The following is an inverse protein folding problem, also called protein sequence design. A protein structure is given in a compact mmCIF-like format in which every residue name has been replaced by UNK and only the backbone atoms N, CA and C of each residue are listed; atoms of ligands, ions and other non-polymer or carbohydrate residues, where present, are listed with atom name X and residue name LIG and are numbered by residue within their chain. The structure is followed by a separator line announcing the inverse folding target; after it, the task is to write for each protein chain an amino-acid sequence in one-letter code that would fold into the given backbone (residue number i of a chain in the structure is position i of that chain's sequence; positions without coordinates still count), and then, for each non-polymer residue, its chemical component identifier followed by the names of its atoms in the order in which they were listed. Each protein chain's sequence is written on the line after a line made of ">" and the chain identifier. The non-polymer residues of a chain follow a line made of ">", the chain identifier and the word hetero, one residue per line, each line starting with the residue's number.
data_IF_118468744087
#
_entry.id   IF_118468744087
#
_cell.length_a   1.000
_cell.length_b   1.000
_cell.length_c   1.000
_cell.angle_alpha   90.00
_cell.angle_beta   90.00
_cell.angle_gamma   90.00
#
_symmetry.space_group_name_H-M   'P 1'
#
loop_
_entity.id
_entity.type
_entity.pdbx_description
1 polymer ?
#
# COMPACT_ATOMS: atom_id res chain seq x y z
N UNK A 1 -2.47 4.76 -6.33
CA UNK A 1 -1.72 6.22 -5.87
C UNK A 1 -2.13 5.95 -4.40
N UNK A 2 -1.19 6.43 -4.01
CA UNK A 2 -1.37 6.02 -2.29
C UNK A 2 -0.36 6.94 -1.69
N UNK A 3 -0.70 7.56 -0.43
CA UNK A 3 0.29 8.33 0.17
C UNK A 3 0.32 9.66 -0.04
N UNK A 4 1.60 10.50 -0.06
CA UNK A 4 2.07 11.84 -0.13
C UNK A 4 1.74 12.84 0.61
N UNK A 5 2.72 13.82 0.32
CA UNK A 5 2.62 15.21 1.45
C UNK A 5 1.19 15.99 0.56
N UNK A 6 0.38 16.51 1.42
CA UNK A 6 -0.72 17.08 1.14
C UNK A 6 -0.61 18.06 2.36
N UNK A 7 -2.26 19.34 1.97
CA UNK A 7 -2.02 20.65 2.77
C UNK A 7 -2.17 20.30 4.41
N UNK A 8 -3.01 18.76 5.06
CA UNK A 8 -3.26 18.38 5.79
C UNK A 8 -2.16 17.15 6.53
N UNK A 9 -1.04 17.42 5.78
CA UNK A 9 0.51 16.65 6.09
C UNK A 9 0.37 15.13 5.50
N UNK A 10 1.14 14.35 5.81
CA UNK A 10 1.19 12.90 5.18
C UNK A 10 0.18 12.38 5.34
N UNK A 11 -0.03 12.09 3.79
CA UNK A 11 -1.55 11.21 3.88
C UNK A 11 -1.48 9.77 4.11
N UNK A 12 -2.19 9.25 4.55
CA UNK A 12 -2.64 7.73 4.04
C UNK A 12 -3.86 7.04 3.11
N UNK A 13 -4.03 8.12 2.31
CA UNK A 13 -5.23 7.71 1.36
C UNK A 13 -5.09 6.88 0.11
N UNK A 14 -5.86 6.06 -0.11
CA UNK A 14 -5.63 5.28 -1.45
C UNK A 14 -6.73 5.85 -2.55
N UNK A 15 -5.91 6.15 -3.39
CA UNK A 15 -7.32 6.26 -4.57
C UNK A 15 -6.85 5.06 -5.85
N UNK A 16 -7.86 4.96 -6.57
CA UNK A 16 -7.98 4.14 -7.50
C UNK A 16 -8.03 5.39 -8.94
N UNK A 17 -7.17 5.33 -9.69
CA UNK A 17 -7.70 6.19 -10.81
C UNK A 17 -7.70 5.07 -12.25
N UNK A 18 -8.56 5.45 -13.10
CA UNK A 18 -9.04 4.65 -14.30
C UNK A 18 -8.91 5.55 -15.29
N UNK A 19 -8.32 4.96 -16.58
CA UNK A 19 -8.41 6.28 -18.04
C UNK A 19 -8.91 5.98 -18.63
N UNK A 20 -10.28 5.95 -19.21
CA UNK A 20 -10.69 5.80 -20.91
C UNK A 20 -9.60 6.93 -21.92
N UNK A 21 -10.14 6.70 -22.58
CA UNK A 21 -10.05 7.48 -24.26
C UNK A 21 -9.96 9.16 -23.91
N UNK A 22 -11.20 9.45 -23.41
CA UNK A 22 -12.00 10.45 -23.21
C UNK A 22 -11.97 11.10 -21.88
N UNK A 23 -11.91 10.21 -20.67
CA UNK A 23 -11.90 10.43 -18.92
C UNK A 23 -10.93 9.99 -18.33
N UNK A 24 -11.11 10.63 -16.92
CA UNK A 24 -10.23 9.75 -16.08
C UNK A 24 -11.54 9.55 -14.54
N UNK A 25 -11.48 8.56 -14.51
CA UNK A 25 -11.97 8.72 -12.89
C UNK A 25 -11.03 8.06 -11.78
N UNK A 26 -11.40 8.98 -10.91
CA UNK A 26 -11.15 8.76 -9.78
C UNK A 26 -11.34 8.15 -8.50
N UNK A 27 -11.46 7.04 -7.55
CA UNK A 27 -12.21 6.72 -6.87
C UNK A 27 -11.27 6.90 -5.60
N UNK A 28 -11.57 7.62 -4.37
CA UNK A 28 -11.11 7.30 -3.45
C UNK A 28 -11.39 6.12 -2.44
N UNK A 29 -10.29 5.05 -2.37
CA UNK A 29 -11.31 3.94 -1.03
C UNK A 29 -11.02 4.30 0.04
N UNK A 30 -12.40 4.40 0.37
CA UNK A 30 -12.65 4.51 2.06
C UNK A 30 -11.66 4.40 3.00
N UNK A 31 -10.67 4.66 3.87
CA UNK A 31 -9.95 4.23 4.82
C UNK A 31 -11.38 3.91 5.92
N UNK A 32 -11.38 2.05 6.11
CA UNK A 32 -12.17 1.47 6.94
C UNK A 32 -12.18 1.73 8.89
N UNK A 33 -10.81 2.60 8.78
CA UNK A 33 -10.68 2.80 10.41
C UNK A 33 -10.31 1.61 11.29
N UNK A 34 -10.62 1.61 12.32
CA UNK A 34 -10.54 0.32 13.62
C UNK A 34 -9.59 -0.03 13.48
N UNK A 35 -9.94 -1.35 13.51
CA UNK A 35 -8.81 -2.95 13.50
C UNK A 35 -8.63 -3.47 11.91
N UNK A 36 -9.09 -3.28 11.39
CA UNK A 36 -7.95 -3.14 9.77
C UNK A 36 -7.14 -2.75 9.55
N UNK A 37 -6.29 -3.79 9.07
CA UNK A 37 -5.04 -3.13 8.85
C UNK A 37 -4.91 -2.10 7.76
N UNK A 38 -3.88 -0.73 7.93
CA UNK A 38 -4.16 0.27 6.96
C UNK A 38 -2.81 0.88 7.03
N UNK A 39 -2.05 1.00 6.06
CA UNK A 39 -0.87 2.19 6.42
C UNK A 39 -1.12 3.42 7.11
N UNK A 40 0.08 3.53 7.56
CA UNK A 40 0.10 5.26 8.24
C UNK A 40 0.32 5.81 7.08
N UNK A 41 -0.07 7.28 7.34
CA UNK A 41 0.30 8.39 6.11
C UNK A 41 2.04 8.75 5.98
N UNK A 42 2.15 8.65 5.06
CA UNK A 42 3.71 8.62 4.54
C UNK A 42 3.84 9.29 3.02
N UNK A 43 5.22 9.92 3.15
CA UNK A 43 5.85 10.60 1.81
C UNK A 43 6.87 9.97 1.45
N UNK A 44 7.69 9.69 -0.11
CA UNK A 44 8.73 9.28 -0.35
C UNK A 44 9.09 7.62 -0.36
N UNK A 45 7.51 6.99 -0.43
CA UNK A 45 7.60 5.45 -0.08
C UNK A 45 8.04 5.03 -2.27
N UNK A 46 8.39 4.10 -1.47
CA UNK A 46 8.48 3.23 -3.24
C UNK A 46 7.49 2.13 -3.16
N UNK A 47 6.84 2.23 -4.80
CA UNK A 47 6.14 1.15 -5.03
C UNK A 47 6.23 0.68 -6.29
N UNK A 48 5.81 -0.95 -6.11
CA UNK A 48 6.02 -2.04 -7.53
C UNK A 48 4.38 -2.92 -7.61
N UNK A 49 3.94 -2.52 -9.08
CA UNK A 49 2.95 -3.41 -8.87
C UNK A 49 3.69 -5.19 -9.51
N UNK A 50 3.44 -6.13 -9.08
CA UNK A 50 3.66 -7.73 -9.02
C UNK A 50 2.69 -8.50 -8.99
N UNK A 51 2.84 -9.64 -9.76
CA UNK A 51 2.05 -10.42 -10.14
C UNK A 51 2.21 -11.42 -9.05
N UNK A 52 1.58 -11.87 -8.01
CA UNK A 52 0.87 -13.30 -7.06
C UNK A 52 0.01 -13.75 -8.03
N UNK A 53 0.41 -15.44 -7.34
CA UNK A 53 -0.95 -16.69 -7.56
C UNK A 53 -2.38 -16.12 -7.38
N UNK A 54 -2.66 -15.38 -6.43
CA UNK A 54 -3.83 -14.57 -5.93
C UNK A 54 -4.44 -13.10 -6.92
N UNK A 55 -3.58 -12.69 -7.89
CA UNK A 55 -3.22 -11.99 -8.68
C UNK A 55 -2.44 -10.88 -8.37
N UNK A 56 -3.13 -9.43 -8.75
CA UNK A 56 -2.30 -8.42 -8.86
C UNK A 56 -2.53 -7.89 -7.52
N UNK A 57 -1.24 -7.66 -7.26
CA UNK A 57 -0.54 -6.81 -5.62
C UNK A 57 0.31 -5.29 -6.04
N UNK A 58 0.09 -4.20 -4.99
CA UNK A 58 1.11 -3.10 -4.72
C UNK A 58 1.95 -3.37 -3.84
N UNK A 59 3.04 -3.60 -3.66
CA UNK A 59 4.28 -3.88 -2.75
C UNK A 59 4.17 -2.17 -2.59
N UNK A 60 4.33 -1.73 -1.41
CA UNK A 60 4.50 -0.75 -1.04
C UNK A 60 6.05 -0.70 -0.20
N UNK A 61 6.85 -0.18 -0.24
CA UNK A 61 8.13 -0.12 0.53
C UNK A 61 8.48 1.29 1.68
N UNK A 62 8.74 1.28 2.70
CA UNK A 62 8.97 2.10 3.36
C UNK A 62 8.81 3.90 3.09
N UNK A 63 9.06 4.53 3.34
CA UNK A 63 8.71 5.92 3.15
C UNK A 63 9.04 7.07 4.45
N UNK A 64 9.03 8.08 4.23
CA UNK A 64 8.89 8.99 6.08
C UNK A 64 7.14 9.13 6.04
N UNK A 65 7.24 9.05 7.51
CA UNK A 65 8.04 8.53 8.40
C UNK A 65 8.07 6.81 8.83
N UNK A 66 7.67 6.00 7.85
CA UNK A 66 7.33 5.05 7.67
C UNK A 66 8.34 3.79 7.29
N UNK A 67 8.87 2.83 7.88
CA UNK A 67 9.81 1.91 7.18
C UNK A 67 9.56 0.64 7.00
N UNK A 68 7.92 0.15 7.46
CA UNK A 68 7.49 -0.58 7.34
C UNK A 68 7.37 -1.44 5.65
N UNK A 69 6.65 -2.22 5.38
CA UNK A 69 6.84 -2.88 4.19
C UNK A 69 4.53 -3.12 3.96
N UNK A 70 4.64 -3.16 2.95
CA UNK A 70 2.83 -3.59 3.25
C UNK A 70 2.36 -3.96 1.58
N UNK A 71 1.67 -5.19 1.51
CA UNK A 71 0.87 -5.31 0.24
C UNK A 71 -0.62 -4.96 0.44
N UNK A 72 -1.02 -4.40 -0.96
CA UNK A 72 -2.33 -4.43 -1.15
C UNK A 72 -2.61 -5.46 -2.53
N UNK A 73 -4.21 -6.49 -2.11
CA UNK A 73 -4.61 -6.98 -3.02
C UNK A 73 -5.38 -5.77 -3.57
N UNK A 74 -5.02 -5.84 -4.70
CA UNK A 74 -5.93 -4.47 -5.76
C UNK A 74 -7.22 -4.91 -5.86
N UNK A 75 -7.73 -6.24 -6.27
CA UNK A 75 -8.87 -6.59 -5.81
C UNK A 75 -9.59 -6.50 -5.42
N UNK A 76 -9.25 -6.84 -4.35
CA UNK A 76 -10.00 -6.59 -3.01
C UNK A 76 -9.97 -5.52 -1.57
N UNK A 77 -9.17 -4.41 -2.46
CA UNK A 77 -8.72 -3.32 -1.69
C UNK A 77 -8.18 -3.48 -0.02
N UNK A 78 -7.59 -4.24 0.24
CA UNK A 78 -7.15 -4.72 1.62
C UNK A 78 -5.45 -4.76 1.25
N UNK A 79 -5.19 -4.26 2.39
CA UNK A 79 -3.87 -4.03 2.99
C UNK A 79 -3.49 -6.02 3.85
N UNK A 80 -2.21 -5.49 3.74
CA UNK A 80 -2.10 -6.67 4.53
C UNK A 80 -0.12 -6.31 4.57
N UNK A 81 0.07 -5.76 6.06
CA UNK A 81 1.74 -5.36 6.31
C UNK A 81 2.18 -6.81 6.16
N UNK A 82 3.44 -6.65 5.73
CA UNK A 82 4.68 -7.72 5.49
C UNK A 82 5.66 -7.79 6.87
N UNK A 83 5.46 -8.35 7.84
CA UNK A 83 6.85 -8.37 8.84
C UNK A 83 8.00 -9.05 8.73
N UNK A 84 9.03 -8.30 8.81
CA UNK A 84 10.62 -8.78 8.35
C UNK A 84 10.10 -9.73 9.36
N UNK A 85 10.36 -11.18 8.69
CA UNK A 85 11.48 -12.31 10.02
C UNK A 85 12.66 -11.98 9.22
N UNK A 86 13.52 -11.43 10.27
CA UNK A 86 15.08 -12.03 10.41
C UNK A 86 15.54 -13.15 10.61
N UNK A 87 15.40 -13.73 9.69
CA UNK A 87 16.14 -15.43 9.42
C UNK A 87 17.70 -14.65 9.12
N UNK A 88 18.75 -15.40 9.94
CA UNK A 88 19.87 -14.92 10.02
C UNK A 88 20.52 -14.79 8.36
N UNK A 89 20.64 -13.75 8.38
CA UNK A 89 22.09 -13.77 7.21
C UNK A 89 20.59 -13.44 5.53
N UNK A 90 19.49 -13.58 5.37
CA UNK A 90 18.72 -12.83 4.61
C UNK A 90 17.33 -12.24 5.20
N UNK A 91 16.87 -11.31 5.00
CA UNK A 91 15.75 -10.03 4.87
C UNK A 91 14.46 -10.79 3.92
N UNK A 92 13.93 -11.99 5.13
CA UNK A 92 12.56 -12.43 3.97
C UNK A 92 11.51 -12.02 5.26
N UNK A 93 10.44 -11.47 4.37
CA UNK A 93 9.35 -11.03 4.76
C UNK A 93 8.40 -12.40 4.52
N UNK A 94 7.37 -12.44 5.58
CA UNK A 94 6.45 -13.67 5.35
C UNK A 94 4.61 -12.33 5.73
N UNK A 95 3.89 -13.25 5.18
CA UNK A 95 2.37 -12.42 5.33
C UNK A 95 2.12 -13.54 6.62
N UNK A 96 1.46 -12.79 7.66
CA UNK A 96 1.10 -13.02 8.85
C UNK A 96 -0.22 -13.51 9.12
N UNK A 97 -0.88 -14.79 8.75
CA UNK A 97 -2.53 -14.83 9.13
C UNK A 97 -3.08 -14.65 10.15
#
# INVERSE_FOLDING_TARGET
>A
MFGGFTDNGYSNKLYMISFTKKSVDILEVPNPGGSVQWPEGRLGHSSVLISTSSGPHLLVVGGSPAYDVWLLDINKRKWKELVSIIMHDNKAYQMID
#
